data_IF_514249319911
#
_entry.id   IF_514249319911
#
_cell.length_a   1.000
_cell.length_b   1.000
_cell.length_c   1.000
_cell.angle_alpha   90.00
_cell.angle_beta   90.00
_cell.angle_gamma   90.00
#
_symmetry.space_group_name_H-M   'P 1'
#
loop_
_entity.id
_entity.type
_entity.pdbx_description
1 polymer ?
#
# COMPACT_ATOMS: atom_id res chain seq x y z
N UNK A 1 25.55 -15.66 -4.93
CA UNK A 1 24.90 -15.54 -5.48
C UNK A 1 24.14 -14.90 -4.11
N UNK A 2 24.50 -13.59 -3.53
CA UNK A 2 23.29 -13.11 -2.00
C UNK A 2 22.88 -12.26 -3.03
N UNK A 3 21.30 -12.48 -3.66
CA UNK A 3 19.91 -11.57 -3.83
C UNK A 3 19.89 -11.24 -2.43
N UNK A 4 20.09 -9.74 -1.80
CA UNK A 4 19.97 -8.91 -0.71
C UNK A 4 18.47 -8.66 -0.72
N UNK A 5 17.86 -9.68 0.62
CA UNK A 5 16.86 -9.55 1.41
C UNK A 5 16.91 -8.16 1.74
N UNK A 6 15.92 -7.48 0.88
CA UNK A 6 15.63 -5.74 0.97
C UNK A 6 16.13 -5.31 2.39
N UNK A 7 17.12 -3.89 2.64
CA UNK A 7 17.07 -3.76 4.01
C UNK A 7 16.39 -3.23 4.84
N UNK A 8 15.86 -4.14 6.22
CA UNK A 8 14.68 -3.66 7.11
C UNK A 8 14.62 -2.32 7.96
N UNK A 9 15.18 -1.42 7.27
CA UNK A 9 15.17 -0.25 8.08
C UNK A 9 15.13 1.25 7.20
N UNK A 10 14.83 0.93 5.81
CA UNK A 10 14.52 2.17 4.90
C UNK A 10 13.00 2.41 5.42
N UNK A 11 12.89 3.92 5.80
CA UNK A 11 11.48 4.71 6.00
C UNK A 11 10.69 4.12 4.16
N UNK A 12 9.92 3.73 3.97
CA UNK A 12 9.68 3.45 2.73
C UNK A 12 8.86 4.60 2.44
N UNK A 13 9.79 5.88 1.75
CA UNK A 13 9.50 6.82 0.74
C UNK A 13 8.02 6.76 0.10
N UNK A 14 6.75 6.61 1.08
CA UNK A 14 5.74 6.67 -0.04
C UNK A 14 6.04 8.09 -0.59
N UNK A 15 6.07 8.00 -1.74
CA UNK A 15 6.18 9.08 -2.68
C UNK A 15 5.02 10.12 -3.26
N UNK A 16 4.48 11.31 -3.06
CA UNK A 16 3.31 11.90 -3.20
C UNK A 16 2.59 11.91 -4.17
N UNK A 17 3.24 11.56 -5.34
CA UNK A 17 2.35 11.43 -6.71
C UNK A 17 2.09 10.22 -6.58
N UNK A 18 2.26 9.34 -5.94
CA UNK A 18 1.34 7.72 -5.63
C UNK A 18 -0.32 8.01 -4.94
N UNK A 19 0.29 9.25 -4.28
CA UNK A 19 -1.59 9.71 -3.68
C UNK A 19 -2.66 10.06 -4.72
N UNK A 20 -3.13 9.48 -5.59
CA UNK A 20 -3.87 10.13 -6.22
C UNK A 20 -5.54 9.67 -5.71
N UNK A 21 -6.13 10.80 -6.53
CA UNK A 21 -7.70 10.57 -5.77
C UNK A 21 -8.50 9.02 -5.17
N UNK A 22 -8.35 8.56 -6.55
CA UNK A 22 -8.27 7.08 -6.31
C UNK A 22 -7.89 6.00 -5.53
N UNK A 23 -6.29 6.60 -5.74
CA UNK A 23 -5.43 5.84 -4.07
C UNK A 23 -6.12 5.64 -2.99
N UNK A 24 -6.33 7.50 -3.02
CA UNK A 24 -6.66 8.13 -1.50
C UNK A 24 -8.20 7.18 -1.23
N UNK A 25 -9.13 7.11 -2.06
CA UNK A 25 -10.71 7.25 -2.13
C UNK A 25 -11.06 5.70 -1.85
N UNK A 26 -9.79 4.83 -2.52
CA UNK A 26 -10.19 2.82 -1.75
C UNK A 26 -9.60 3.25 -0.78
N UNK A 27 -8.61 3.29 -0.01
CA UNK A 27 -8.23 3.45 1.15
C UNK A 27 -8.69 4.08 2.39
N UNK A 28 -9.74 4.92 2.27
CA UNK A 28 -10.73 5.83 3.09
C UNK A 28 -11.60 4.78 3.27
N UNK A 29 -11.93 3.95 2.04
CA UNK A 29 -13.70 3.43 2.52
C UNK A 29 -12.97 2.04 2.99
N UNK A 30 -11.94 1.56 2.74
CA UNK A 30 -11.45 0.17 3.38
C UNK A 30 -11.11 0.31 4.89
N UNK A 31 -10.80 1.70 5.18
CA UNK A 31 -10.77 2.42 6.43
C UNK A 31 -11.81 2.32 7.62
N UNK A 32 -12.65 2.85 6.66
CA UNK A 32 -13.76 3.54 7.74
C UNK A 32 -15.00 2.03 7.23
N UNK A 33 -14.85 0.92 6.20
CA UNK A 33 -16.07 -0.04 6.10
C UNK A 33 -15.25 -1.44 6.87
N UNK A 34 -13.66 -0.86 7.30
CA UNK A 34 -12.90 -2.38 7.58
C UNK A 34 -12.90 -3.66 6.88
N UNK A 35 -13.52 -3.47 5.73
CA UNK A 35 -14.10 -4.18 4.36
C UNK A 35 -12.46 -4.45 3.59
N UNK A 36 -11.57 -5.10 3.70
CA UNK A 36 -10.02 -5.00 2.91
C UNK A 36 -10.46 -5.92 1.88
N UNK A 37 -11.19 -6.27 1.26
CA UNK A 37 -11.33 -6.56 -0.16
C UNK A 37 -10.85 -6.44 -1.26
N UNK A 38 -11.22 -5.20 -1.17
CA UNK A 38 -10.25 -4.35 -2.11
C UNK A 38 -8.79 -3.84 -2.32
N UNK A 39 -8.12 -4.61 -1.39
CA UNK A 39 -6.84 -4.36 -1.15
C UNK A 39 -5.88 -4.73 -2.66
N UNK A 40 -5.94 -5.87 -3.51
CA UNK A 40 -5.38 -5.89 -4.62
C UNK A 40 -6.06 -4.86 -5.40
N UNK A 41 -6.82 -3.99 -5.33
CA UNK A 41 -7.30 -3.02 -6.88
C UNK A 41 -6.74 -1.58 -6.16
N UNK A 42 -6.53 -1.87 -4.84
CA UNK A 42 -5.61 -0.39 -4.27
C UNK A 42 -4.00 -0.63 -4.52
N UNK A 43 -3.68 -2.09 -4.77
CA UNK A 43 -2.17 -2.23 -5.82
C UNK A 43 -2.24 -2.05 -6.81
N UNK A 44 -3.23 -1.92 -7.68
CA UNK A 44 -3.46 -2.07 -9.22
C UNK A 44 -3.39 -0.03 -9.11
N UNK A 45 -4.13 0.59 -8.85
CA UNK A 45 -4.24 1.94 -8.83
C UNK A 45 -2.91 2.49 -8.17
N UNK A 46 -2.44 2.28 -7.20
CA UNK A 46 -0.87 2.20 -6.82
C UNK A 46 -0.14 2.51 -8.07
N UNK A 47 0.27 1.08 -8.68
CA UNK A 47 1.08 0.74 -10.06
C UNK A 47 0.79 1.82 -11.08
N UNK A 48 -0.65 2.24 -11.25
CA UNK A 48 -1.21 3.06 -12.30
C UNK A 48 -0.57 4.84 -12.29
N UNK A 49 -0.66 4.90 -10.59
CA UNK A 49 0.10 5.74 -9.93
C UNK A 49 1.09 6.09 -10.16
N UNK A 50 2.05 4.85 -11.10
CA UNK A 50 3.62 4.92 -10.90
C UNK A 50 4.06 4.09 -9.86
N UNK A 51 3.51 3.71 -8.83
CA UNK A 51 4.21 3.20 -7.91
C UNK A 51 5.13 2.28 -8.23
N UNK A 52 6.68 2.46 -7.58
CA UNK A 52 7.50 1.03 -8.04
C UNK A 52 8.08 0.05 -7.05
N UNK A 53 7.23 0.85 -5.53
CA UNK A 53 7.56 -0.28 -4.62
C UNK A 53 7.22 -1.67 -4.15
N UNK A 54 7.86 -2.81 -4.63
CA UNK A 54 7.82 -3.52 -4.88
C UNK A 54 7.21 -4.25 -3.64
N UNK A 55 7.20 -3.89 -2.65
CA UNK A 55 7.06 -4.27 -1.08
C UNK A 55 5.68 -3.78 -0.40
N UNK A 56 5.06 -2.72 -1.35
CA UNK A 56 3.72 -2.67 -1.32
C UNK A 56 2.98 -3.05 -2.00
N UNK A 57 3.22 -3.16 -3.15
CA UNK A 57 2.69 -3.85 -4.08
C UNK A 57 2.21 -5.34 -4.05
N UNK A 58 3.42 -6.10 -3.70
CA UNK A 58 3.16 -7.23 -3.03
C UNK A 58 2.51 -7.22 -1.90
N UNK A 59 2.28 -6.38 -0.99
CA UNK A 59 1.67 -6.76 0.04
C UNK A 59 0.46 -6.32 0.03
N UNK A 60 0.03 -5.22 -1.03
CA UNK A 60 -1.67 -5.41 -0.94
C UNK A 60 -1.70 -6.69 -2.09
N UNK A 61 -1.42 -7.52 -2.71
CA UNK A 61 -1.83 -8.48 -3.42
C UNK A 61 -1.81 -9.36 -2.76
N UNK A 62 -0.90 -9.54 -1.18
CA UNK A 62 -0.67 -10.57 -0.71
C UNK A 62 -1.87 -11.39 0.01
N UNK A 63 -1.94 -12.73 0.21
CA UNK A 63 -3.14 -13.21 0.72
C UNK A 63 -3.25 -13.26 2.19
N UNK A 64 -2.62 -11.78 2.81
CA UNK A 64 -2.20 -11.71 4.36
C UNK A 64 -3.62 -10.80 4.91
N UNK A 65 -3.84 -11.69 5.59
CA UNK A 65 -5.46 -10.91 7.03
C UNK A 65 -4.72 -9.56 7.05
N UNK A 66 -6.02 -8.55 6.21
CA UNK A 66 -5.25 -7.06 6.83
C UNK A 66 -6.71 -6.11 7.43
N UNK A 67 -6.09 -5.29 7.97
CA UNK A 67 -7.00 -5.32 9.12
C UNK A 67 -6.75 -3.15 9.43
N UNK A 68 -7.34 -2.69 10.16
CA UNK A 68 -7.02 -1.31 10.10
C UNK A 68 -5.90 -1.33 11.01
N UNK A 69 -5.16 -0.42 10.35
CA UNK A 69 -3.44 -0.54 10.87
C UNK A 69 -2.60 -1.10 10.10
N UNK A 70 -2.86 -1.67 9.14
CA UNK A 70 -2.47 -1.80 7.94
C UNK A 70 -1.59 -1.07 7.12
N UNK A 71 -0.26 -1.28 7.34
CA UNK A 71 0.94 -0.18 7.25
C UNK A 71 0.94 -0.10 5.49
N UNK A 72 0.39 -0.83 4.63
CA UNK A 72 0.05 0.34 3.34
C UNK A 72 -1.02 0.92 3.09
N UNK A 73 -2.54 0.96 4.29
CA UNK A 73 -3.24 2.20 4.36
C UNK A 73 -2.92 3.02 5.09
N UNK A 74 -1.92 3.06 5.95
CA UNK A 74 -1.38 3.88 6.49
C UNK A 74 -0.30 4.82 6.17
N UNK A 75 0.33 4.48 4.99
CA UNK A 75 1.25 4.90 4.43
C UNK A 75 0.67 5.92 3.15
N UNK A 76 -0.44 5.40 3.16
CA UNK A 76 -1.32 5.85 1.84
C UNK A 76 -2.28 7.05 2.00
N UNK A 77 -2.53 6.54 3.94
CA UNK A 77 -3.69 7.87 4.52
C UNK A 77 -2.64 9.19 4.89
N UNK A 78 -1.60 8.56 5.19
CA UNK A 78 -0.48 9.71 5.77
C UNK A 78 -0.56 9.76 7.40
N UNK A 79 -1.25 8.38 8.38
CA UNK A 79 -1.16 8.11 9.24
C UNK A 79 -0.07 7.62 10.19
N UNK A 80 1.28 7.66 9.25
CA UNK A 80 2.67 7.90 9.72
C UNK A 80 3.08 8.73 11.20
#
# INVERSE_FOLDING_TARGET
MWEVAGNPFQPSHFVPAWRTDTVTALAKQMYETRDFAAMPILADALQDAGCDSDALLRHCRGEGTHVRGCWALDLVLGLE
#
